data_IF_610340736048
#
_entry.id   IF_610340736048
#
_cell.length_a   1.000
_cell.length_b   1.000
_cell.length_c   1.000
_cell.angle_alpha   90.00
_cell.angle_beta   90.00
_cell.angle_gamma   90.00
#
_symmetry.space_group_name_H-M   'P 1'
#
loop_
_entity.id
_entity.type
_entity.pdbx_description
1 polymer ?
#
# COMPACT_ATOMS: atom_id res chain seq x y z
N UNK A 1 -67.36 -12.26 17.18
CA UNK A 1 -66.50 -12.71 16.25
C UNK A 1 -65.36 -11.83 15.84
N UNK A 2 -64.19 -11.98 16.38
CA UNK A 2 -63.31 -12.88 15.86
C UNK A 2 -62.65 -12.15 14.62
N UNK A 3 -61.47 -11.28 14.73
CA UNK A 3 -60.88 -10.91 13.89
C UNK A 3 -59.33 -10.95 14.42
N UNK A 4 -58.73 -11.61 14.11
CA UNK A 4 -57.35 -12.18 15.33
C UNK A 4 -56.11 -11.14 14.47
N UNK A 5 -55.11 -11.47 15.22
CA UNK A 5 -54.10 -10.39 14.77
C UNK A 5 -52.86 -11.12 14.15
N UNK A 6 -52.82 -10.70 12.86
CA UNK A 6 -51.86 -11.03 11.77
C UNK A 6 -51.39 -9.89 11.04
N UNK A 7 -50.83 -9.64 12.02
CA UNK A 7 -49.15 -8.39 10.66
C UNK A 7 -47.92 -7.85 12.29
N UNK A 8 -48.01 -8.52 13.14
CA UNK A 8 -46.74 -8.34 13.84
C UNK A 8 -45.97 -9.27 13.80
N UNK A 9 -46.01 -10.33 12.69
CA UNK A 9 -44.77 -11.82 13.06
C UNK A 9 -44.41 -11.68 11.45
N UNK A 10 -44.81 -10.79 10.66
CA UNK A 10 -43.75 -10.82 9.26
C UNK A 10 -42.65 -9.92 9.53
N UNK A 11 -42.25 -8.71 10.38
CA UNK A 11 -41.17 -7.63 10.94
C UNK A 11 -40.35 -8.51 11.64
N UNK A 12 -40.43 -9.54 12.18
CA UNK A 12 -39.11 -10.39 12.81
C UNK A 12 -38.39 -11.47 12.31
N UNK A 13 -38.76 -11.88 10.85
CA UNK A 13 -37.95 -12.82 10.47
C UNK A 13 -36.77 -11.91 9.14
N UNK A 14 -36.56 -10.68 9.41
CA UNK A 14 -35.09 -10.45 8.55
C UNK A 14 -34.17 -10.30 9.35
N UNK A 15 -34.05 -10.58 10.31
CA UNK A 15 -32.48 -11.00 11.40
C UNK A 15 -31.50 -11.62 10.35
N UNK A 16 -31.09 -11.09 8.98
CA UNK A 16 -29.39 -11.42 8.38
C UNK A 16 -28.59 -10.84 9.04
N UNK A 17 -28.53 -10.81 10.43
CA UNK A 17 -27.36 -10.81 11.16
C UNK A 17 -25.99 -12.22 10.28
N UNK A 18 -26.13 -12.44 9.40
CA UNK A 18 -25.24 -13.16 8.72
C UNK A 18 -23.22 -12.76 9.65
N UNK A 19 -23.64 -13.46 11.27
CA UNK A 19 -22.55 -13.16 11.48
C UNK A 19 -21.31 -14.61 10.68
N UNK A 20 -20.76 -13.40 9.56
CA UNK A 20 -19.69 -14.31 8.64
C UNK A 20 -18.43 -13.64 9.58
N UNK A 21 -17.95 -14.63 10.76
CA UNK A 21 -16.75 -14.64 10.72
C UNK A 21 -15.70 -14.80 9.38
N UNK A 22 -15.94 -13.32 9.11
CA UNK A 22 -14.63 -13.31 7.72
C UNK A 22 -13.62 -13.92 8.33
N UNK A 23 -12.92 -15.57 7.78
CA UNK A 23 -12.12 -15.74 8.34
C UNK A 23 -10.63 -14.81 8.02
N UNK A 24 -9.78 -14.87 9.21
CA UNK A 24 -8.69 -13.93 8.97
C UNK A 24 -7.57 -14.09 7.76
N UNK A 25 -7.33 -12.71 6.81
CA UNK A 25 -6.75 -13.27 5.84
C UNK A 25 -5.10 -12.90 6.15
N UNK A 26 -4.87 -14.00 6.00
CA UNK A 26 -3.02 -14.10 6.39
C UNK A 26 -2.07 -13.25 5.89
N UNK A 27 -1.70 -12.38 6.33
CA UNK A 27 -1.02 -11.01 5.47
C UNK A 27 0.96 -11.38 5.22
N UNK A 28 1.09 -10.52 4.70
CA UNK A 28 2.55 -10.70 3.84
C UNK A 28 3.40 -10.88 5.62
N UNK A 29 3.04 -9.80 6.01
CA UNK A 29 3.70 -9.30 7.46
C UNK A 29 4.00 -10.38 8.55
N UNK A 30 3.00 -11.51 8.34
CA UNK A 30 2.65 -12.87 9.46
C UNK A 30 4.11 -13.39 9.85
N UNK A 31 4.86 -13.21 8.67
CA UNK A 31 6.21 -14.43 8.76
C UNK A 31 7.07 -13.17 9.18
N UNK A 32 7.25 -12.03 9.14
CA UNK A 32 8.11 -11.06 9.84
C UNK A 32 7.85 -10.73 11.31
N UNK A 33 6.76 -10.34 11.26
CA UNK A 33 6.15 -9.57 12.57
C UNK A 33 6.28 -10.67 13.59
N UNK A 34 6.55 -11.75 13.75
CA UNK A 34 7.33 -12.69 14.83
C UNK A 34 8.39 -12.74 14.99
N UNK A 35 9.14 -12.34 14.23
CA UNK A 35 10.25 -12.60 13.83
C UNK A 35 10.90 -10.67 14.73
N UNK A 36 10.48 -10.11 13.87
CA UNK A 36 10.59 -8.55 14.72
C UNK A 36 10.40 -8.77 15.88
N UNK A 37 9.21 -8.96 16.33
CA UNK A 37 9.11 -9.19 18.33
C UNK A 37 9.64 -10.22 18.85
N UNK A 38 10.53 -10.89 18.32
CA UNK A 38 11.77 -12.10 19.15
C UNK A 38 12.79 -11.76 19.27
N UNK A 39 13.27 -10.38 18.01
CA UNK A 39 14.20 -9.93 17.95
C UNK A 39 14.10 -8.40 18.84
N UNK A 40 13.14 -7.75 19.09
CA UNK A 40 13.19 -6.21 19.94
C UNK A 40 12.35 -6.12 20.80
N UNK A 41 12.38 -5.09 21.96
CA UNK A 41 11.03 -4.87 22.43
C UNK A 41 10.56 -3.72 22.23
N UNK A 42 10.31 -3.49 20.92
CA UNK A 42 9.03 -2.38 20.09
C UNK A 42 8.68 -2.50 19.06
N UNK A 43 7.64 -3.03 18.54
CA UNK A 43 7.15 -2.80 16.68
C UNK A 43 6.52 -1.98 16.69
N UNK A 44 6.29 -0.99 15.72
CA UNK A 44 5.16 -0.04 15.78
C UNK A 44 5.06 -0.45 13.99
N UNK A 45 3.89 -0.76 13.74
CA UNK A 45 2.73 -1.20 12.44
C UNK A 45 2.25 -0.07 11.79
N UNK A 46 2.76 0.13 11.14
CA UNK A 46 2.02 1.72 10.47
C UNK A 46 1.17 1.10 8.68
N UNK A 47 0.74 2.08 8.33
CA UNK A 47 -0.66 1.99 7.12
C UNK A 47 -1.82 2.27 7.46
N UNK A 48 -2.13 2.75 6.25
CA UNK A 48 -3.45 3.61 5.46
C UNK A 48 -4.37 3.22 6.60
N UNK A 49 -5.52 3.78 7.01
CA UNK A 49 -6.52 3.23 7.61
C UNK A 49 -7.11 2.36 6.88
N UNK A 50 -8.00 1.47 7.68
CA UNK A 50 -8.95 0.48 7.08
C UNK A 50 -8.18 -0.88 6.59
N UNK A 51 -6.66 -0.66 6.77
CA UNK A 51 -5.65 -1.56 6.06
C UNK A 51 -5.83 -3.04 6.86
N UNK A 52 -6.55 -3.31 8.42
CA UNK A 52 -6.08 -4.53 8.95
C UNK A 52 -5.21 -4.69 9.67
N UNK A 53 -4.71 -3.55 9.99
CA UNK A 53 -3.36 -3.31 11.25
C UNK A 53 -3.63 -3.80 12.46
N UNK A 54 -4.90 -3.31 13.12
CA UNK A 54 -5.52 -3.49 14.56
C UNK A 54 -5.78 -5.20 14.34
N UNK A 55 -6.24 -5.78 13.79
CA UNK A 55 -6.84 -7.41 13.28
C UNK A 55 -5.63 -7.88 12.92
N UNK A 56 -4.51 -7.74 12.21
CA UNK A 56 -3.02 -8.32 12.12
C UNK A 56 -2.40 -8.49 13.42
N UNK A 57 -2.02 -7.11 14.68
CA UNK A 57 -1.15 -6.71 15.42
C UNK A 57 -1.85 -7.28 16.88
N UNK A 58 -3.00 -7.43 16.77
CA UNK A 58 -4.30 -7.99 18.11
C UNK A 58 -3.49 -9.42 17.96
N UNK A 59 -3.59 -10.12 17.29
CA UNK A 59 -2.92 -12.18 16.91
C UNK A 59 -1.73 -12.24 17.80
N UNK A 60 -1.11 -11.21 17.87
CA UNK A 60 0.33 -11.33 18.80
C UNK A 60 0.25 -10.44 20.07
N UNK A 61 -0.36 -10.28 20.92
CA UNK A 61 -0.53 -9.57 21.72
C UNK A 61 -1.42 -10.29 22.68
N UNK A 62 -0.96 -10.27 24.12
CA UNK A 62 -1.94 -10.76 25.73
C UNK A 62 -3.06 -9.38 26.06
N UNK A 63 -2.57 -8.42 25.49
CA UNK A 63 -3.09 -7.34 25.82
C UNK A 63 -3.83 -5.78 25.17
N UNK A 64 -4.80 -5.69 25.14
CA UNK A 64 -4.96 -5.28 23.68
C UNK A 64 -5.12 -3.04 24.34
N UNK A 65 -5.04 -2.37 24.52
CA UNK A 65 -5.13 -0.76 24.87
C UNK A 65 -5.74 0.02 23.74
N UNK A 66 -7.32 0.40 23.89
CA UNK A 66 -7.52 1.26 22.56
C UNK A 66 -7.30 2.79 23.09
N UNK A 67 -6.79 3.29 22.37
CA UNK A 67 -6.17 4.97 22.38
C UNK A 67 -7.10 5.88 22.14
N UNK A 68 -8.05 5.18 20.74
CA UNK A 68 -8.97 5.66 20.44
C UNK A 68 -10.26 6.23 21.36
N UNK A 69 -10.42 5.02 22.06
CA UNK A 69 -11.36 4.83 23.23
C UNK A 69 -11.49 5.83 24.32
N UNK A 70 -11.98 7.27 24.52
CA UNK A 70 -11.88 7.98 25.66
C UNK A 70 -11.33 7.58 26.78
N UNK A 71 -12.25 6.67 27.54
CA UNK A 71 -11.76 5.68 28.65
C UNK A 71 -10.61 5.47 28.74
N UNK A 72 -9.85 4.66 28.11
CA UNK A 72 -8.61 4.15 28.01
C UNK A 72 -7.23 4.86 27.77
N UNK A 73 -8.00 6.12 26.70
CA UNK A 73 -7.00 7.08 26.43
C UNK A 73 -6.85 7.84 27.60
N UNK A 74 -8.02 8.49 28.69
CA UNK A 74 -7.94 9.01 29.40
C UNK A 74 -6.87 8.56 30.46
N UNK A 75 -6.56 7.13 30.77
CA UNK A 75 -5.66 6.69 31.79
C UNK A 75 -4.35 7.07 31.38
N UNK A 76 -3.70 6.59 29.97
CA UNK A 76 -2.57 7.35 29.63
C UNK A 76 -2.32 8.49 29.08
N UNK A 77 -3.24 9.13 29.63
CA UNK A 77 -3.13 10.68 29.09
C UNK A 77 -2.93 11.38 30.37
N UNK A 78 -2.87 11.15 31.25
CA UNK A 78 -2.73 11.13 33.02
C UNK A 78 -1.71 10.91 32.88
N UNK A 79 -1.30 9.61 32.74
CA UNK A 79 -0.31 8.77 33.28
C UNK A 79 0.09 7.89 32.90
N UNK A 80 1.25 8.09 30.98
CA UNK A 80 1.00 7.57 30.38
C UNK A 80 2.35 5.92 31.42
N UNK A 81 3.18 6.24 31.96
CA UNK A 81 4.30 5.26 32.69
C UNK A 81 3.12 4.14 33.66
N UNK A 82 1.98 5.10 34.30
CA UNK A 82 1.89 4.16 35.20
C UNK A 82 0.60 3.06 34.86
N UNK A 83 0.22 4.23 33.75
CA UNK A 83 -0.49 2.96 32.58
C UNK A 83 -0.20 1.71 31.91
N UNK A 84 1.29 1.68 31.39
CA UNK A 84 1.81 1.33 31.09
C UNK A 84 2.39 -0.19 31.80
N UNK A 85 2.76 0.61 33.22
CA UNK A 85 3.09 -0.92 34.22
C UNK A 85 1.80 -1.89 34.41
N UNK A 86 0.15 -1.52 34.19
CA UNK A 86 -0.47 -2.57 34.59
C UNK A 86 -1.06 -3.45 33.55
N UNK A 87 -0.70 -2.82 32.15
CA UNK A 87 -1.10 -4.03 31.38
C UNK A 87 -0.33 -5.27 31.64
N UNK A 88 -0.69 -5.87 30.40
CA UNK A 88 -0.24 -7.61 30.28
C UNK A 88 0.58 -7.48 28.76
N UNK A 89 1.68 -7.88 29.02
CA UNK A 89 2.75 -7.49 28.06
C UNK A 89 2.52 -9.57 27.17
N UNK A 90 2.86 -9.08 26.35
CA UNK A 90 3.00 -8.51 24.77
C UNK A 90 1.55 -7.55 25.07
N UNK A 91 1.93 -6.35 24.66
CA UNK A 91 0.72 -5.04 24.48
C UNK A 91 0.04 -4.65 23.19
N UNK A 92 -0.74 -4.24 22.62
CA UNK A 92 -0.62 -3.85 21.97
C UNK A 92 -1.30 -2.42 22.43
N UNK A 93 -0.67 -1.10 21.26
CA UNK A 93 -1.36 -0.02 21.71
C UNK A 93 -1.57 0.61 20.54
N UNK A 94 -3.16 0.12 20.67
CA UNK A 94 -3.85 0.90 19.22
C UNK A 94 -4.27 1.94 19.09
N UNK A 95 -4.08 2.60 17.83
CA UNK A 95 -4.24 4.36 17.27
C UNK A 95 -3.21 5.40 18.28
N UNK A 96 -2.01 4.91 18.28
CA UNK A 96 -1.27 5.55 19.09
C UNK A 96 -1.04 7.05 19.26
N UNK A 97 -1.53 7.45 17.89
CA UNK A 97 -1.26 8.91 17.89
C UNK A 97 -2.56 9.66 18.60
N UNK A 98 -3.62 8.99 19.23
CA UNK A 98 -4.62 9.47 19.98
C UNK A 98 -4.14 9.99 20.89
N UNK A 99 -2.80 9.66 21.88
CA UNK A 99 -2.02 9.64 22.78
C UNK A 99 -0.82 9.99 22.71
N UNK A 100 -0.26 10.95 22.25
CA UNK A 100 1.21 10.81 21.26
C UNK A 100 2.20 10.72 22.74
N UNK A 101 2.21 10.88 24.09
CA UNK A 101 2.98 10.93 24.99
C UNK A 101 3.39 9.29 25.46
N UNK A 102 2.41 8.49 24.79
CA UNK A 102 2.60 6.85 25.20
C UNK A 102 3.86 6.28 24.42
N UNK A 103 4.69 7.24 23.50
CA UNK A 103 5.72 6.64 22.77
C UNK A 103 6.67 6.83 23.77
N UNK A 104 6.81 8.23 24.51
CA UNK A 104 7.57 8.09 25.62
C UNK A 104 8.04 7.36 26.53
N UNK A 105 6.72 6.64 27.06
CA UNK A 105 6.37 6.19 28.09
C UNK A 105 7.02 4.45 27.76
N UNK A 106 7.21 4.31 26.05
CA UNK A 106 7.62 3.47 25.58
C UNK A 106 8.94 3.34 25.85
N UNK A 107 9.59 4.01 25.28
CA UNK A 107 10.79 4.40 25.26
C UNK A 107 11.56 4.27 26.80
N UNK A 108 10.91 4.67 27.63
CA UNK A 108 11.75 4.75 29.13
C UNK A 108 11.62 3.23 29.59
N UNK A 109 10.28 2.19 29.52
CA UNK A 109 10.24 1.11 29.80
C UNK A 109 11.01 0.12 28.82
N UNK A 110 11.37 0.68 27.63
CA UNK A 110 12.70 0.04 26.87
C UNK A 110 14.17 0.33 27.45
N UNK A 111 14.23 1.40 28.18
CA UNK A 111 15.36 2.10 28.34
C UNK A 111 15.61 0.78 29.73
N UNK A 112 14.48 0.79 30.76
CA UNK A 112 14.91 -0.01 31.56
C UNK A 112 14.75 -1.12 31.82
N UNK A 113 13.79 -1.73 30.75
CA UNK A 113 14.18 -3.27 30.62
C UNK A 113 13.60 -3.86 28.94
N UNK A 114 14.94 -3.89 28.16
CA UNK A 114 15.23 -3.97 26.70
C UNK A 114 15.07 -5.12 26.35
N UNK A 115 14.37 -6.44 27.03
CA UNK A 115 13.98 -7.97 26.70
C UNK A 115 12.92 -7.46 25.16
N UNK A 116 13.29 -8.13 24.36
CA UNK A 116 12.16 -8.43 23.33
C UNK A 116 10.85 -8.76 23.47
N UNK A 117 10.06 -8.27 22.86
CA UNK A 117 8.35 -8.58 22.51
C UNK A 117 7.40 -8.11 23.78
N UNK A 118 7.61 -6.87 24.26
CA UNK A 118 6.85 -6.34 25.20
C UNK A 118 5.53 -5.41 24.30
N UNK A 119 6.05 -4.77 23.11
CA UNK A 119 5.70 -3.36 22.75
C UNK A 119 5.30 -3.84 21.50
N UNK A 120 3.64 -4.00 21.01
CA UNK A 120 3.17 -3.85 19.61
C UNK A 120 1.85 -2.39 19.80
N UNK A 121 2.60 -1.37 18.51
CA UNK A 121 1.90 -0.45 18.33
C UNK A 121 1.73 -0.13 17.01
N UNK A 122 0.39 0.29 17.14
CA UNK A 122 -0.73 0.34 15.83
C UNK A 122 -0.82 1.71 15.81
N UNK A 123 -0.52 2.67 14.14
CA UNK A 123 -1.03 3.88 13.43
C UNK A 123 -1.10 3.86 12.51
N UNK A 124 -2.33 4.78 11.92
CA UNK A 124 -2.55 5.16 10.61
C UNK A 124 -1.94 6.63 9.69
N UNK A 125 -0.88 7.31 10.59
CA UNK A 125 -0.07 8.24 10.68
C UNK A 125 1.31 8.32 10.17
N UNK A 126 1.93 8.82 10.12
CA UNK A 126 3.48 8.96 10.02
C UNK A 126 3.78 9.69 11.11
N UNK A 127 4.43 9.25 12.14
CA UNK A 127 5.07 10.04 13.14
C UNK A 127 5.74 11.58 12.73
N UNK A 128 6.19 11.53 11.79
CA UNK A 128 7.10 12.84 10.84
C UNK A 128 6.25 14.15 11.31
N UNK A 129 4.88 14.30 11.61
CA UNK A 129 3.86 15.37 11.49
C UNK A 129 4.52 16.41 12.53
N UNK A 130 5.25 15.05 13.89
CA UNK A 130 5.37 16.60 14.63
C UNK A 130 6.90 16.15 15.40
N UNK A 131 7.52 16.34 14.25
CA UNK A 131 9.47 15.93 14.54
C UNK A 131 9.83 16.89 16.04
N UNK A 132 9.46 17.34 16.57
CA UNK A 132 9.64 17.67 17.88
C UNK A 132 9.60 16.82 19.00
N UNK A 133 9.55 15.44 19.00
CA UNK A 133 8.95 14.51 19.92
C UNK A 133 8.99 12.90 19.41
N UNK A 134 9.69 12.39 18.74
CA UNK A 134 10.16 10.96 18.43
C UNK A 134 10.72 10.50 19.34
N UNK A 135 10.51 9.87 20.71
CA UNK A 135 11.47 9.26 21.28
C UNK A 135 11.57 7.58 20.99
N UNK A 136 11.39 7.13 20.23
CA UNK A 136 11.55 5.59 19.69
C UNK A 136 12.77 5.48 18.95
N UNK A 137 13.37 6.33 18.42
CA UNK A 137 14.75 5.97 17.64
C UNK A 137 16.13 5.33 18.49
N UNK A 138 15.95 3.98 17.87
CA UNK A 138 16.65 2.80 18.55
C UNK A 138 15.88 2.06 19.17
N UNK A 139 15.10 2.28 19.75
CA UNK A 139 13.76 1.55 20.69
C UNK A 139 12.53 0.79 20.07
N UNK A 140 12.17 1.17 18.89
CA UNK A 140 11.52 0.45 18.09
C UNK A 140 11.71 0.04 16.91
N UNK A 141 11.19 -0.53 16.16
CA UNK A 141 11.19 -1.20 14.75
C UNK A 141 10.06 -0.68 14.22
N UNK A 142 9.98 -0.09 12.81
CA UNK A 142 8.82 0.21 11.90
C UNK A 142 9.04 -1.01 11.09
N UNK A 143 7.11 -0.97 10.88
CA UNK A 143 7.16 -1.85 9.87
C UNK A 143 5.81 -1.76 9.18
N UNK A 144 5.57 -1.87 7.87
CA UNK A 144 4.30 -1.12 7.06
C UNK A 144 3.59 -2.16 7.02
N UNK A 145 2.02 -1.98 6.68
CA UNK A 145 0.95 -2.90 6.39
C UNK A 145 0.45 -2.12 5.02
N UNK A 146 0.41 -2.37 4.76
CA UNK A 146 -0.71 -1.90 3.12
C UNK A 146 -2.43 -2.38 2.80
N UNK A 147 -2.94 -2.17 1.97
CA UNK A 147 -3.74 -2.75 1.49
C UNK A 147 -3.70 -3.86 1.07
N UNK A 148 -4.78 -5.21 1.03
CA UNK A 148 -4.55 -6.67 0.98
C UNK A 148 -3.81 -6.45 -0.70
N UNK A 149 -2.78 -7.34 -1.02
CA UNK A 149 -2.36 -7.73 -2.59
C UNK A 149 -3.17 -9.25 -2.41
N UNK A 150 -3.20 -9.06 -4.10
CA UNK A 150 -3.83 -10.58 -4.70
C UNK A 150 -3.26 -11.74 -4.51
N UNK A 151 -1.40 -11.26 -3.80
CA UNK A 151 -0.89 -13.03 -3.16
C UNK A 151 -2.16 -13.19 -2.06
N UNK A 152 -1.77 -12.35 -0.76
CA UNK A 152 -2.16 -12.71 0.37
C UNK A 152 -4.01 -12.85 -0.13
N UNK A 153 -5.02 -12.33 -0.74
CA UNK A 153 -5.83 -13.22 -1.27
C UNK A 153 -6.26 -14.81 -1.68
N UNK A 154 -5.43 -14.86 -2.77
CA UNK A 154 -5.67 -15.82 -3.24
C UNK A 154 -4.65 -17.04 -2.97
N UNK A 155 -3.80 -16.82 -2.99
CA UNK A 155 -2.92 -18.15 -2.18
C UNK A 155 -2.12 -17.62 -0.77
N UNK A 156 -2.56 -17.25 -0.54
CA UNK A 156 -1.93 -17.14 0.67
C UNK A 156 -0.32 -16.61 0.71
N UNK A 157 0.66 -16.68 2.12
CA UNK A 157 1.84 -16.27 1.94
C UNK A 157 2.79 -17.48 1.43
N UNK A 158 2.28 -18.42 0.54
CA UNK A 158 3.25 -19.67 0.90
C UNK A 158 4.04 -19.38 -0.63
N UNK A 159 3.16 -18.76 -1.88
CA UNK A 159 4.30 -18.31 -2.80
C UNK A 159 5.47 -17.31 -2.70
N UNK A 160 6.48 -17.82 -3.16
CA UNK A 160 7.40 -16.94 -3.22
C UNK A 160 7.43 -15.49 -3.35
N UNK A 161 8.38 -14.68 -2.89
CA UNK A 161 7.90 -13.16 -3.21
C UNK A 161 8.83 -13.01 -4.56
N UNK A 162 7.87 -12.35 -5.09
CA UNK A 162 7.91 -11.91 -6.67
C UNK A 162 8.98 -11.40 -7.05
N UNK A 163 9.39 -10.07 -5.91
CA UNK A 163 11.02 -9.38 -6.48
C UNK A 163 12.19 -10.28 -5.71
N UNK A 164 12.01 -11.08 -4.87
CA UNK A 164 13.28 -12.22 -4.20
C UNK A 164 13.25 -13.18 -5.82
N UNK A 165 12.55 -13.17 -6.09
CA UNK A 165 12.26 -13.88 -7.60
C UNK A 165 13.03 -13.53 -8.80
N UNK A 166 12.62 -12.60 -8.83
CA UNK A 166 12.85 -11.54 -10.25
C UNK A 166 15.06 -11.24 -9.57
N UNK A 167 15.32 -10.80 -8.66
CA UNK A 167 16.47 -10.81 -7.60
C UNK A 167 17.31 -12.11 -8.10
N UNK A 168 16.72 -13.20 -7.85
CA UNK A 168 17.65 -14.50 -8.71
C UNK A 168 17.89 -14.44 -10.31
N UNK A 169 17.77 -13.62 -10.63
CA UNK A 169 17.88 -13.05 -12.05
C UNK A 169 17.06 -13.80 -12.98
N UNK A 170 15.98 -15.15 -12.69
CA UNK A 170 14.72 -15.81 -13.75
C UNK A 170 13.13 -14.83 -13.42
N UNK A 171 13.18 -14.00 -14.40
CA UNK A 171 11.72 -13.64 -14.20
C UNK A 171 10.59 -15.03 -14.66
N UNK A 172 11.14 -15.59 -15.50
CA UNK A 172 10.27 -17.05 -16.28
C UNK A 172 9.59 -17.65 -14.93
N UNK A 173 10.30 -17.90 -13.50
CA UNK A 173 10.55 -18.84 -12.61
C UNK A 173 9.15 -17.47 -11.88
N UNK A 174 8.32 -16.79 -12.20
CA UNK A 174 7.45 -16.18 -11.25
C UNK A 174 6.30 -17.00 -11.34
N UNK A 175 6.05 -17.91 -12.52
CA UNK A 175 4.89 -18.78 -12.66
C UNK A 175 4.30 -18.59 -13.60
N UNK A 176 3.19 -19.40 -13.80
CA UNK A 176 2.13 -19.00 -14.77
C UNK A 176 0.77 -19.26 -14.02
N UNK A 177 -0.05 -18.46 -14.11
CA UNK A 177 -1.28 -18.72 -13.14
C UNK A 177 -2.24 -19.05 -14.24
N UNK A 178 -3.30 -20.21 -13.51
CA UNK A 178 -3.92 -20.56 -14.24
C UNK A 178 -5.81 -21.13 -13.20
N UNK A 179 -6.79 -19.93 -13.63
CA UNK A 179 -6.62 -19.02 -15.25
C UNK A 179 -6.54 -18.01 -14.65
N UNK A 180 -5.72 -17.14 -15.21
CA UNK A 180 -4.94 -16.02 -15.71
C UNK A 180 -6.59 -14.77 -16.09
N UNK A 181 -6.29 -13.72 -15.16
CA UNK A 181 -7.54 -12.62 -15.51
C UNK A 181 -6.98 -12.52 -16.85
N UNK A 182 -7.89 -11.90 -17.85
CA UNK A 182 -7.71 -11.28 -18.77
C UNK A 182 -7.63 -9.75 -18.77
N UNK A 183 -7.83 -8.95 -19.77
CA UNK A 183 -7.84 -7.01 -19.14
C UNK A 183 -8.85 -6.57 -18.30
N UNK A 184 -10.51 -6.83 -18.55
CA UNK A 184 -11.55 -6.41 -18.03
C UNK A 184 -11.18 -6.87 -16.46
N UNK A 185 -10.80 -7.94 -16.67
CA UNK A 185 -10.44 -8.90 -15.59
C UNK A 185 -9.43 -8.22 -14.42
N UNK A 186 -8.34 -7.63 -14.86
CA UNK A 186 -7.18 -6.64 -14.46
C UNK A 186 -7.81 -5.64 -13.67
N UNK A 187 -8.82 -4.96 -14.67
CA UNK A 187 -9.20 -3.07 -14.43
C UNK A 187 -10.32 -3.41 -12.93
N UNK A 188 -10.75 -4.93 -13.41
CA UNK A 188 -12.38 -5.06 -12.33
C UNK A 188 -11.08 -5.24 -10.88
N UNK A 189 -10.18 -5.96 -10.92
CA UNK A 189 -9.20 -6.14 -9.75
C UNK A 189 -8.79 -4.81 -9.40
N UNK A 190 -8.30 -4.16 -9.93
CA UNK A 190 -8.00 -2.95 -9.60
C UNK A 190 -8.78 -2.19 -9.14
N UNK A 191 -10.11 -1.85 -9.52
CA UNK A 191 -11.02 -1.19 -8.81
C UNK A 191 -11.72 -1.47 -8.44
N UNK A 192 -11.56 -2.62 -7.52
CA UNK A 192 -12.00 -3.58 -6.52
C UNK A 192 -11.20 -2.98 -4.81
N UNK A 193 -9.69 -2.98 -5.01
CA UNK A 193 -8.77 -2.48 -4.16
C UNK A 193 -8.41 -3.69 -3.63
N UNK A 194 -8.04 -3.54 -2.67
CA UNK A 194 -7.23 -4.24 -1.40
C UNK A 194 -7.79 -3.80 -0.04
N UNK A 195 -8.68 -2.59 0.16
CA UNK A 195 -9.14 -2.87 1.91
C UNK A 195 -9.87 -3.63 2.21
N UNK A 196 -9.60 -4.20 3.28
CA UNK A 196 -10.12 -5.66 3.79
C UNK A 196 -11.73 -5.82 3.87
N UNK A 197 -12.53 -4.29 4.45
CA UNK A 197 -13.81 -4.27 4.32
C UNK A 197 -14.45 -4.70 3.03
N UNK A 198 -13.75 -3.72 2.03
CA UNK A 198 -14.36 -3.70 0.58
C UNK A 198 -14.01 -4.49 -0.09
N UNK A 199 -13.10 -5.27 0.00
CA UNK A 199 -12.76 -6.30 -0.74
C UNK A 199 -13.23 -7.70 -0.17
N UNK A 200 -13.32 -7.85 0.75
CA UNK A 200 -13.74 -9.04 1.31
C UNK A 200 -15.18 -9.32 1.45
N UNK A 201 -15.86 -8.46 1.96
CA UNK A 201 -17.38 -8.05 1.96
C UNK A 201 -18.25 -7.78 1.72
N UNK A 202 -18.05 -6.50 0.38
CA UNK A 202 -18.70 -5.52 -0.45
C UNK A 202 -18.79 -6.30 -1.60
N UNK A 203 -19.71 -5.72 -2.76
CA UNK A 203 -19.56 -5.49 -3.68
C UNK A 203 -20.17 -4.69 -4.87
N UNK A 204 -20.02 -4.68 -6.05
CA UNK A 204 -20.64 -3.64 -6.64
C UNK A 204 -20.91 -2.12 -6.35
N UNK A 205 -22.09 -1.51 -6.37
CA UNK A 205 -22.21 -0.19 -5.74
C UNK A 205 -22.16 -0.20 -4.14
N UNK A 206 -21.77 -1.12 -3.38
CA UNK A 206 -21.82 -1.25 -1.75
C UNK A 206 -20.42 -0.68 -1.49
N UNK A 207 -19.71 -1.19 -2.30
CA UNK A 207 -17.95 -1.13 -2.40
C UNK A 207 -17.77 0.30 -2.70
N UNK A 208 -17.99 0.33 -3.88
CA UNK A 208 -18.06 2.12 -4.36
C UNK A 208 -18.01 3.03 -3.68
N UNK A 209 -19.63 2.86 -2.83
CA UNK A 209 -19.61 3.65 -1.69
C UNK A 209 -18.82 3.86 -0.75
N UNK A 210 -18.22 2.56 -0.16
CA UNK A 210 -17.28 3.00 1.00
C UNK A 210 -16.18 3.13 0.28
N UNK A 211 -15.60 2.80 -0.69
CA UNK A 211 -14.49 3.88 -1.16
C UNK A 211 -14.73 5.02 -1.32
N UNK A 212 -15.57 5.64 -1.81
CA UNK A 212 -15.93 6.86 -2.15
C UNK A 212 -16.36 7.56 -0.59
N UNK A 213 -16.59 7.02 0.35
CA UNK A 213 -16.42 7.79 1.51
C UNK A 213 -15.59 7.60 2.40
N UNK A 214 -14.58 6.54 2.71
CA UNK A 214 -13.47 6.59 2.90
C UNK A 214 -12.64 7.32 2.50
N UNK A 215 -12.97 7.47 1.40
CA UNK A 215 -11.45 8.46 0.40
C UNK A 215 -12.20 10.25 0.80
N UNK A 216 -13.56 10.57 0.72
CA UNK A 216 -13.91 11.66 1.35
C UNK A 216 -13.71 12.44 3.17
N UNK A 217 -13.84 11.09 4.04
CA UNK A 217 -13.41 10.92 5.38
C UNK A 217 -11.74 11.32 5.27
N UNK A 218 -10.62 10.55 4.70
CA UNK A 218 -9.55 10.95 4.66
C UNK A 218 -9.36 12.32 4.05
N UNK A 219 -10.00 12.95 2.76
CA UNK A 219 -9.76 14.48 2.92
C UNK A 219 -9.97 15.38 3.41
N UNK A 220 -11.45 15.31 4.09
CA UNK A 220 -12.07 15.82 4.69
C UNK A 220 -11.89 16.51 6.26
N UNK A 221 -11.92 14.74 6.94
CA UNK A 221 -11.85 15.25 8.63
C UNK A 221 -10.50 14.74 8.82
N UNK A 222 -9.55 13.54 8.04
CA UNK A 222 -8.05 13.44 8.42
C UNK A 222 -7.36 14.42 8.37
N UNK A 223 -7.22 14.87 6.83
CA UNK A 223 -6.72 16.03 6.45
C UNK A 223 -6.59 17.01 7.18
N UNK A 224 -8.10 17.86 7.52
CA UNK A 224 -8.53 18.74 8.37
C UNK A 224 -7.87 19.24 9.85
N UNK A 225 -8.23 18.19 10.69
CA UNK A 225 -7.69 17.94 12.03
C UNK A 225 -6.61 17.84 11.53
N UNK A 226 -5.44 17.85 11.24
CA UNK A 226 -3.79 17.44 11.03
C UNK A 226 -3.18 18.33 10.31
N UNK A 227 -4.24 18.96 9.86
CA UNK A 227 -3.35 20.50 9.09
C UNK A 227 -4.38 21.54 8.79
N UNK A 228 -5.25 21.75 9.23
CA UNK A 228 -6.45 22.77 9.04
C UNK A 228 -6.78 23.58 7.73
N UNK A 229 -6.40 22.49 6.89
CA UNK A 229 -6.57 23.70 5.71
C UNK A 229 -7.92 23.23 4.81
N UNK A 230 -7.70 23.93 3.67
CA UNK A 230 -9.17 23.89 3.44
C UNK A 230 -9.51 22.41 2.66
N UNK A 231 -10.53 21.77 2.93
CA UNK A 231 -10.91 20.59 2.64
C UNK A 231 -11.01 20.43 0.51
N UNK A 232 -11.72 21.56 0.45
CA UNK A 232 -12.19 21.64 -0.82
C UNK A 232 -10.71 21.34 -1.99
N UNK A 233 -10.02 22.37 -1.38
CA UNK A 233 -8.57 22.37 -2.74
C UNK A 233 -7.98 20.94 -1.99
N UNK A 234 -8.32 20.45 -1.32
CA UNK A 234 -7.40 19.26 -1.01
C UNK A 234 -7.92 18.20 -2.20
N UNK A 235 -9.07 18.12 -2.02
CA UNK A 235 -10.16 16.88 -2.86
C UNK A 235 -10.21 17.07 -4.36
N UNK A 236 -9.55 18.69 -4.78
CA UNK A 236 -9.41 18.50 -6.24
C UNK A 236 -7.89 18.35 -6.48
N UNK A 237 -6.96 18.98 -5.63
CA UNK A 237 -5.23 18.49 -5.55
C UNK A 237 -5.96 16.92 -5.71
N UNK A 238 -6.38 16.11 -5.10
CA UNK A 238 -6.03 14.92 -4.83
C UNK A 238 -6.47 14.10 -6.29
N UNK A 239 -7.78 15.03 -6.73
CA UNK A 239 -8.65 14.80 -8.36
C UNK A 239 -7.32 14.82 -9.73
N UNK A 240 -6.45 15.50 -9.24
CA UNK A 240 -5.60 15.77 -9.97
C UNK A 240 -3.99 14.60 -10.03
N UNK A 241 -4.09 14.55 -8.79
CA UNK A 241 -3.23 13.35 -8.52
C UNK A 241 -3.94 11.94 -8.84
N UNK A 242 -5.16 11.78 -8.85
CA UNK A 242 -5.97 10.39 -9.21
C UNK A 242 -5.67 10.29 -10.99
N UNK A 243 -5.81 11.35 -11.71
CA UNK A 243 -5.60 11.58 -12.99
C UNK A 243 -4.37 11.34 -13.49
N UNK A 244 -3.22 11.59 -12.49
CA UNK A 244 -1.95 11.65 -12.83
C UNK A 244 -1.27 10.28 -11.96
N UNK A 245 -2.19 9.58 -11.51
CA UNK A 245 -1.38 8.38 -10.96
C UNK A 245 -0.70 7.59 -11.67
N UNK A 246 0.38 7.40 -11.44
CA UNK A 246 1.81 6.22 -12.36
C UNK A 246 2.07 7.31 -13.67
N UNK A 247 1.59 8.37 -13.18
CA UNK A 247 2.29 9.71 -14.51
C UNK A 247 3.54 10.27 -14.29
N UNK A 248 4.03 10.92 -15.22
CA UNK A 248 5.48 11.74 -14.86
C UNK A 248 5.10 12.94 -15.18
N UNK A 249 4.69 13.54 -14.54
CA UNK A 249 3.73 15.17 -15.00
C UNK A 249 4.66 16.17 -14.13
N UNK A 250 5.26 17.19 -14.53
CA UNK A 250 6.10 18.41 -14.25
C UNK A 250 5.20 18.91 -13.42
N UNK A 251 5.88 19.19 -12.10
CA UNK A 251 4.68 19.26 -11.07
C UNK A 251 3.94 21.17 -10.87
N UNK A 252 4.75 21.52 -11.85
CA UNK A 252 4.01 23.28 -11.92
C UNK A 252 2.55 22.89 -12.81
N UNK A 253 2.29 21.76 -13.69
CA UNK A 253 1.49 21.06 -14.58
C UNK A 253 0.13 20.92 -13.89
N UNK A 254 0.91 19.94 -12.31
CA UNK A 254 -0.03 19.18 -11.22
C UNK A 254 -1.14 20.85 -10.46
N UNK A 255 0.46 21.48 -10.31
CA UNK A 255 -0.27 22.56 -9.38
C UNK A 255 -1.15 23.49 -9.97
N UNK A 256 -1.28 24.17 -11.12
CA UNK A 256 -1.99 24.79 -12.04
C UNK A 256 -3.06 24.34 -12.36
N UNK A 257 -3.74 22.55 -12.86
CA UNK A 257 -4.43 22.06 -12.74
C UNK A 257 -5.71 21.63 -11.22
N UNK A 258 -4.80 21.95 -10.42
CA UNK A 258 -5.29 21.95 -8.61
C UNK A 258 -5.84 23.32 -8.43
N UNK A 259 -4.98 24.14 -9.32
CA UNK A 259 -4.84 25.94 -8.49
C UNK A 259 -4.71 26.19 -7.26
N UNK A 260 -3.43 25.43 -7.22
CA UNK A 260 -2.66 25.70 -5.60
C UNK A 260 -1.61 26.53 -6.54
N UNK A 261 -0.96 27.02 -5.34
CA UNK A 261 0.22 27.49 -5.08
C UNK A 261 1.84 25.68 -4.73
N UNK A 262 2.76 26.32 -5.13
CA UNK A 262 3.95 25.11 -5.12
C UNK A 262 3.72 24.83 -3.32
N UNK A 263 3.70 25.81 -2.37
CA UNK A 263 3.80 25.82 -1.29
C UNK A 263 2.74 24.78 -0.77
N UNK A 264 1.68 25.03 -1.00
CA UNK A 264 0.61 24.39 -0.75
C UNK A 264 0.41 23.12 -1.19
N UNK A 265 1.03 22.90 -2.18
CA UNK A 265 0.94 21.17 -2.78
C UNK A 265 1.86 20.32 -2.37
N UNK A 266 3.17 21.14 -1.96
CA UNK A 266 3.97 20.48 -0.84
C UNK A 266 3.41 19.93 0.09
N UNK A 267 2.92 20.82 0.93
CA UNK A 267 2.30 20.44 2.29
C UNK A 267 1.23 19.37 1.64
N UNK A 268 -0.07 19.40 0.37
CA UNK A 268 -1.19 18.78 0.57
C UNK A 268 -0.02 17.27 0.05
N UNK A 269 0.69 17.23 -0.38
CA UNK A 269 1.45 15.42 -0.73
C UNK A 269 2.42 15.35 0.37
N UNK A 270 2.61 16.29 1.13
CA UNK A 270 3.47 15.32 2.46
C UNK A 270 2.19 15.06 3.57
N UNK A 271 1.59 15.66 3.56
CA UNK A 271 0.15 15.30 4.69
C UNK A 271 -0.78 13.92 3.81
N UNK A 272 -1.07 13.89 2.13
CA UNK A 272 -1.47 12.61 2.23
C UNK A 272 -0.20 11.39 2.22
N UNK A 273 0.60 11.59 2.16
CA UNK A 273 1.84 10.55 1.97
C UNK A 273 1.60 10.34 3.94
N UNK A 274 1.79 10.99 4.46
CA UNK A 274 1.63 10.96 5.73
C UNK A 274 0.24 10.09 6.25
N UNK A 275 -0.84 10.47 5.42
CA UNK A 275 -1.99 9.61 5.51
C UNK A 275 -2.41 7.82 4.79
N UNK A 276 -0.94 7.52 4.38
CA UNK A 276 -0.71 6.69 3.18
C UNK A 276 -1.51 6.15 2.31
N UNK A 277 -2.01 7.26 1.63
CA UNK A 277 -3.08 7.49 0.53
C UNK A 277 -2.23 7.92 -0.61
N UNK A 278 -0.69 8.51 -0.78
CA UNK A 278 -0.17 8.90 -1.36
C UNK A 278 1.15 8.35 -1.57
N UNK A 279 2.17 7.68 -2.91
CA UNK A 279 3.31 7.15 -3.02
C UNK A 279 3.99 7.87 -3.71
N UNK A 280 5.13 8.33 -3.15
CA UNK A 280 6.36 9.31 -4.11
C UNK A 280 7.67 8.56 -4.41
N UNK A 281 7.40 7.67 -5.18
CA UNK A 281 8.48 7.15 -6.19
C UNK A 281 9.84 7.78 -6.61
N UNK A 282 10.75 7.87 -6.09
CA UNK A 282 11.71 8.85 -6.32
C UNK A 282 12.43 8.05 -8.23
N UNK A 283 12.61 9.15 -8.86
CA UNK A 283 13.43 9.21 -10.15
C UNK A 283 15.10 7.97 -9.93
N UNK A 284 15.56 6.69 -10.18
CA UNK A 284 16.79 6.43 -10.18
C UNK A 284 17.60 6.80 -11.45
N UNK A 285 19.01 7.16 -10.73
CA UNK A 285 20.06 7.69 -11.36
C UNK A 285 21.17 6.65 -11.03
N UNK A 286 21.91 6.52 -12.00
CA UNK A 286 23.44 5.92 -11.30
C UNK A 286 23.90 7.14 -10.42
N UNK A 287 24.04 8.28 -10.57
CA UNK A 287 24.59 9.52 -9.87
C UNK A 287 23.04 9.68 -8.53
N UNK A 288 23.70 8.87 -7.30
CA UNK A 288 22.53 9.11 -6.41
C UNK A 288 22.42 10.80 -5.67
N UNK A 289 23.46 11.65 -6.23
CA UNK A 289 22.56 12.98 -5.91
C UNK A 289 22.08 13.47 -6.92
N UNK A 290 22.13 13.02 -8.51
CA UNK A 290 21.26 13.30 -9.36
C UNK A 290 19.83 13.16 -8.79
N UNK A 291 19.55 11.90 -8.12
CA UNK A 291 17.82 11.39 -8.09
C UNK A 291 17.24 12.43 -7.14
N UNK A 292 17.74 13.49 -6.47
CA UNK A 292 16.95 14.29 -5.35
C UNK A 292 16.32 15.30 -6.42
N UNK A 293 16.63 16.05 -7.35
CA UNK A 293 16.37 16.90 -8.12
C UNK A 293 15.26 16.61 -9.39
N UNK A 294 15.07 15.22 -9.87
CA UNK A 294 14.49 15.11 -10.52
C UNK A 294 12.95 14.44 -10.58
N UNK A 295 11.79 14.37 -11.18
CA UNK A 295 10.58 14.66 -10.81
C UNK A 295 10.46 13.19 -10.57
N UNK A 296 9.56 12.92 -9.34
CA UNK A 296 9.60 11.79 -9.09
C UNK A 296 7.86 11.02 -10.08
N UNK A 297 7.93 9.92 -9.52
CA UNK A 297 6.45 9.27 -9.94
C UNK A 297 5.68 9.24 -9.12
N UNK A 298 4.20 9.32 -8.97
CA UNK A 298 3.02 9.83 -7.93
C UNK A 298 2.26 8.41 -8.51
N UNK A 299 2.13 7.32 -7.09
CA UNK A 299 0.82 6.39 -7.24
C UNK A 299 0.23 6.87 -6.19
N UNK A 300 -1.49 6.62 -6.34
CA UNK A 300 -1.83 6.46 -5.32
C UNK A 300 -1.87 5.08 -4.82
N UNK A 301 -1.80 5.02 -3.38
CA UNK A 301 -1.11 3.53 -2.76
C UNK A 301 -2.50 2.18 -3.00
N UNK A 302 -3.15 2.68 -3.48
CA UNK A 302 -4.73 1.55 -3.63
C UNK A 302 -5.04 1.95 -5.24
N UNK A 303 -5.05 1.01 -6.23
CA UNK A 303 -5.88 1.73 -7.44
C UNK A 303 -7.42 1.92 -7.22
N UNK A 304 -8.58 1.41 -6.14
CA UNK A 304 -9.23 1.49 -6.28
C UNK A 304 -9.45 3.41 -6.09
N UNK A 305 -8.48 3.81 -5.39
CA UNK A 305 -8.63 4.96 -5.44
C UNK A 305 -8.70 5.84 -6.06
N UNK A 306 -7.68 5.82 -7.19
CA UNK A 306 -8.28 6.08 -8.61
C UNK A 306 -9.89 5.95 -9.07
N UNK A 307 -10.38 5.03 -8.91
CA UNK A 307 -11.60 4.92 -9.16
C UNK A 307 -12.60 5.66 -8.34
N UNK A 308 -12.44 6.01 -7.69
CA UNK A 308 -13.41 6.22 -6.41
C UNK A 308 -13.08 7.81 -6.42
N UNK A 309 -12.09 8.51 -6.04
CA UNK A 309 -11.75 9.98 -7.03
C UNK A 309 -12.51 10.54 -8.31
N UNK A 310 -12.02 9.12 -8.98
CA UNK A 310 -12.73 10.19 -10.60
C UNK A 310 -14.28 9.28 -10.87
N UNK A 311 -15.10 8.84 -10.00
CA UNK A 311 -15.91 8.05 -10.23
C UNK A 311 -16.39 6.82 -11.69
N UNK A 312 -14.91 6.31 -11.37
CA UNK A 312 -14.92 5.46 -12.38
C UNK A 312 -15.08 3.85 -12.48
N UNK A 313 -16.20 3.74 -13.77
CA UNK A 313 -16.42 1.96 -13.69
C UNK A 313 -15.42 1.60 -14.58
N UNK A 314 -15.89 -0.04 -14.59
CA UNK A 314 -14.68 -1.33 -15.70
C UNK A 314 -14.80 -0.36 -17.01
N UNK A 315 -16.00 -0.21 -17.69
CA UNK A 315 -16.22 0.63 -18.91
C UNK A 315 -15.50 1.89 -19.22
N UNK A 316 -15.82 2.53 -18.30
CA UNK A 316 -14.92 4.06 -18.24
C UNK A 316 -13.80 3.73 -18.29
N UNK A 317 -12.99 3.28 -17.34
CA UNK A 317 -11.46 3.02 -17.95
C UNK A 317 -10.90 2.11 -19.04
N UNK A 318 -12.00 1.09 -19.75
CA UNK A 318 -11.66 0.45 -20.74
C UNK A 318 -11.92 1.26 -21.91
N UNK A 319 -12.53 2.72 -22.32
CA UNK A 319 -12.98 3.09 -23.31
C UNK A 319 -11.33 4.14 -23.23
N UNK A 320 -10.57 4.61 -22.08
CA UNK A 320 -9.66 5.55 -22.40
C UNK A 320 -8.44 4.97 -22.29
N UNK A 321 -7.50 4.73 -22.98
CA UNK A 321 -6.29 4.01 -23.38
C UNK A 321 -5.03 4.47 -22.30
N UNK A 322 -5.08 5.73 -22.01
CA UNK A 322 -4.31 6.41 -21.14
C UNK A 322 -4.49 6.24 -19.54
N UNK A 323 -5.88 5.97 -19.21
CA UNK A 323 -6.49 6.27 -18.21
C UNK A 323 -6.22 4.81 -17.06
N UNK A 324 -6.44 3.73 -18.40
CA UNK A 324 -6.12 2.39 -18.51
C UNK A 324 -4.69 1.73 -18.34
N UNK A 325 -3.91 2.04 -19.06
CA UNK A 325 -2.59 2.26 -18.33
C UNK A 325 -2.59 2.80 -17.23
N UNK A 326 -2.50 3.90 -16.74
CA UNK A 326 -2.58 4.61 -15.04
C UNK A 326 -2.85 3.53 -13.84
N UNK A 327 -4.24 3.14 -14.43
CA UNK A 327 -4.69 2.30 -13.46
C UNK A 327 -4.04 0.82 -13.39
N UNK A 328 -3.50 0.06 -14.20
CA UNK A 328 -2.58 -0.84 -14.27
C UNK A 328 -1.26 -0.77 -13.87
N UNK A 329 -0.94 0.58 -14.12
CA UNK A 329 0.66 0.14 -13.52
C UNK A 329 0.25 0.92 -11.76
N UNK A 330 -0.64 1.80 -11.71
CA UNK A 330 -1.22 2.09 -10.22
C UNK A 330 -1.25 0.49 -9.25
N UNK A 331 -2.08 -0.59 -10.23
CA UNK A 331 -2.17 -1.89 -9.30
C UNK A 331 -1.37 -2.18 -9.28
N UNK A 332 -0.10 -2.74 -10.21
CA UNK A 332 1.10 -3.28 -10.09
C UNK A 332 2.14 -2.79 -9.50
N UNK A 333 2.19 -1.39 -9.20
CA UNK A 333 2.81 -0.52 -8.00
C UNK A 333 2.00 -0.88 -6.90
N UNK A 334 1.01 -0.94 -6.51
CA UNK A 334 0.51 -1.37 -4.75
C UNK A 334 0.80 -2.87 -4.84
N UNK A 335 0.71 -3.93 -5.85
CA UNK A 335 1.15 -5.19 -5.57
C UNK A 335 2.50 -5.42 -4.99
N UNK A 336 3.51 -4.52 -5.71
CA UNK A 336 5.05 -4.48 -5.40
C UNK A 336 5.00 -3.85 -4.25
N UNK A 337 4.61 -2.90 -3.98
CA UNK A 337 4.82 -2.11 -2.25
C UNK A 337 4.47 -3.36 -1.19
N UNK A 338 3.98 -4.09 -1.30
CA UNK A 338 3.39 -4.44 -0.28
C UNK A 338 4.51 -6.37 -0.29
N UNK A 339 5.28 -6.51 -0.98
CA UNK A 339 6.29 -7.28 -1.28
C UNK A 339 7.58 -7.08 -0.97
N UNK A 340 8.11 -5.59 -1.37
CA UNK A 340 9.24 -4.53 -0.71
C UNK A 340 9.14 -4.77 0.37
N UNK A 341 8.08 -4.83 1.30
CA UNK A 341 8.02 -4.41 2.73
C UNK A 341 8.69 -5.59 3.10
N UNK A 342 8.26 -7.06 2.98
CA UNK A 342 8.29 -8.07 3.29
C UNK A 342 9.78 -9.41 2.25
N UNK A 343 10.36 -8.85 1.57
CA UNK A 343 11.68 -8.89 0.70
C UNK A 343 12.83 -9.72 1.72
N UNK A 344 13.54 -10.33 1.63
CA UNK A 344 14.77 -10.76 2.28
C UNK A 344 15.56 -9.79 1.46
N UNK A 345 16.06 -9.73 0.55
CA UNK A 345 16.63 -8.23 -0.25
C UNK A 345 16.81 -7.07 0.41
N UNK A 346 15.58 -6.18 0.93
CA UNK A 346 15.32 -4.83 1.04
C UNK A 346 15.55 -3.93 0.26
N UNK A 347 14.74 -4.15 -0.96
CA UNK A 347 14.82 -3.60 -2.07
C UNK A 347 14.42 -2.22 -2.04
N UNK A 348 14.51 -1.05 -2.35
CA UNK A 348 14.53 -0.14 -2.57
C UNK A 348 13.37 0.64 -3.83
N UNK A 349 12.43 0.88 -4.22
CA UNK A 349 11.14 1.47 -5.11
C UNK A 349 11.50 2.67 -5.62
N UNK A 350 11.84 2.61 -7.40
CA UNK A 350 12.57 3.65 -8.07
C UNK A 350 11.44 3.89 -9.40
N UNK A 351 11.57 4.76 -10.13
CA UNK A 351 11.07 4.79 -11.65
C UNK A 351 12.74 4.84 -12.48
N UNK A 352 12.57 4.81 -13.51
CA UNK A 352 13.64 5.57 -14.58
C UNK A 352 13.18 6.49 -15.56
N UNK A 353 13.42 7.55 -15.94
CA UNK A 353 12.96 8.62 -16.93
C UNK A 353 14.08 9.37 -17.41
N UNK A 354 14.55 8.91 -18.64
CA UNK A 354 15.78 9.98 -19.02
C UNK A 354 15.51 11.30 -20.01
N UNK A 355 16.61 12.02 -19.30
CA UNK A 355 16.25 13.16 -20.19
C UNK A 355 15.41 13.04 -21.96
N UNK A 356 14.22 14.06 -21.56
CA UNK A 356 13.45 13.37 -22.87
C UNK A 356 12.82 12.30 -22.95
N UNK A 357 12.39 11.77 -22.15
CA UNK A 357 11.37 10.44 -22.15
C UNK A 357 12.15 9.77 -23.39
N UNK A 358 13.34 9.39 -23.78
CA UNK A 358 14.37 8.49 -24.56
C UNK A 358 14.00 6.78 -23.84
N UNK A 359 13.95 7.25 -22.83
CA UNK A 359 13.95 5.74 -21.90
C UNK A 359 13.65 6.22 -20.86
N UNK A 360 12.27 4.96 -20.51
CA UNK A 360 11.29 4.98 -19.66
C UNK A 360 11.41 3.88 -18.73
N UNK A 361 11.20 3.50 -17.48
CA UNK A 361 10.97 2.17 -16.84
C UNK A 361 9.94 2.66 -15.63
N UNK A 362 8.61 1.75 -15.85
CA UNK A 362 8.00 1.82 -14.83
C UNK A 362 8.31 2.22 -13.21
N UNK A 363 8.63 0.31 -12.70
CA UNK A 363 8.94 0.35 -11.62
C UNK A 363 10.64 -0.49 -11.84
N UNK A 364 11.37 0.07 -10.58
CA UNK A 364 12.66 -0.51 -10.40
C UNK A 364 12.93 -0.22 -8.99
N UNK A 365 13.60 -1.63 -8.51
CA UNK A 365 13.59 -2.06 -7.28
C UNK A 365 15.17 -2.29 -7.03
N UNK A 366 16.03 -1.78 -6.83
CA UNK A 366 17.38 -1.64 -6.61
C UNK A 366 17.56 -2.27 -5.32
N UNK A 367 18.54 -3.01 -5.23
CA UNK A 367 18.88 -4.12 -4.16
C UNK A 367 20.51 -3.68 -3.32
N UNK A 368 21.16 -4.28 -2.64
CA UNK A 368 22.57 -4.35 -2.06
C UNK A 368 23.27 -4.04 -3.73
N UNK A 369 24.15 -2.77 -3.79
CA UNK A 369 25.27 -3.25 -4.69
C UNK A 369 25.00 -2.78 -6.11
N UNK A 370 24.11 -1.87 -6.11
CA UNK A 370 23.37 -1.08 -6.62
C UNK A 370 23.17 -2.03 -8.24
N UNK A 371 22.88 -3.16 -8.00
CA UNK A 371 21.82 -3.89 -8.25
C UNK A 371 20.72 -3.56 -8.67
N UNK A 372 19.85 -4.50 -9.80
CA UNK A 372 18.51 -3.66 -9.94
C UNK A 372 17.59 -4.49 -10.91
N UNK A 373 16.46 -4.91 -10.08
CA UNK A 373 15.54 -5.94 -11.12
C UNK A 373 14.29 -4.32 -11.79
N UNK A 374 14.34 -4.57 -12.57
CA UNK A 374 13.25 -3.48 -13.29
C UNK A 374 12.22 -4.03 -13.78
N UNK A 375 10.66 -3.38 -14.08
CA UNK A 375 9.36 -3.72 -14.65
C UNK A 375 8.92 -2.57 -15.49
N UNK A 376 7.89 -3.25 -16.43
CA UNK A 376 7.33 -2.43 -17.12
C UNK A 376 5.99 -2.78 -17.54
N UNK A 377 4.77 -2.04 -17.61
CA UNK A 377 3.79 -2.56 -17.44
C UNK A 377 3.04 -2.05 -18.45
N UNK A 378 2.46 -3.33 -19.40
CA UNK A 378 1.51 -3.27 -20.68
C UNK A 378 0.19 -3.83 -20.58
N UNK A 379 -0.61 -2.67 -20.81
CA UNK A 379 -2.12 -3.26 -20.94
C UNK A 379 -2.28 -4.18 -22.29
N UNK A 380 -1.38 -4.56 -23.16
CA UNK A 380 -1.31 -5.30 -24.45
C UNK A 380 -1.15 -7.04 -23.65
N UNK A 381 -2.03 -7.76 -24.33
CA UNK A 381 -1.74 -9.08 -24.06
C UNK A 381 -0.88 -10.06 -24.68
N UNK A 382 -0.08 -9.66 -25.63
CA UNK A 382 1.17 -10.19 -26.03
C UNK A 382 1.88 -9.05 -26.65
N UNK A 383 2.95 -8.83 -25.56
CA UNK A 383 3.97 -7.90 -25.68
C UNK A 383 5.12 -8.69 -26.13
N UNK A 384 5.56 -7.65 -27.59
CA UNK A 384 6.69 -7.68 -28.48
C UNK A 384 8.20 -7.26 -27.81
N UNK A 385 9.00 -8.02 -28.37
CA UNK A 385 11.01 -7.22 -28.23
C UNK A 385 10.56 -5.74 -28.26
N UNK A 386 10.23 -4.64 -28.82
CA UNK A 386 9.98 -3.74 -28.78
C UNK A 386 9.33 -2.99 -27.58
N UNK A 387 8.35 -4.20 -26.69
CA UNK A 387 7.83 -3.44 -25.11
C UNK A 387 9.42 -3.57 -24.43
N UNK A 388 10.52 -4.48 -24.44
CA UNK A 388 11.09 -4.78 -24.11
C UNK A 388 12.91 -4.09 -23.91
N UNK A 389 12.82 -2.63 -24.99
CA UNK A 389 13.45 -2.25 -26.04
C UNK A 389 14.58 -1.49 -24.50
N UNK A 390 13.33 -0.62 -23.15
CA UNK A 390 13.70 0.08 -22.66
C UNK A 390 14.43 -0.89 -20.96
N UNK A 391 14.00 -2.03 -21.33
CA UNK A 391 14.69 -3.03 -20.85
C UNK A 391 16.24 -3.69 -20.89
N UNK A 392 16.04 -3.68 -22.44
CA UNK A 392 17.78 -4.21 -23.05
C UNK A 392 18.35 -3.14 -22.86
N UNK A 393 17.90 -1.42 -23.08
CA UNK A 393 19.06 -0.63 -22.93
C UNK A 393 19.70 -0.32 -21.66
N UNK A 394 18.62 -0.55 -20.44
CA UNK A 394 18.89 -0.60 -19.15
C UNK A 394 20.21 -1.74 -19.14
N UNK A 395 19.82 -3.25 -19.23
CA UNK A 395 20.60 -4.14 -19.08
C UNK A 395 21.62 -3.59 -19.59
N UNK A 396 22.15 -3.44 -21.19
CA UNK A 396 23.48 -3.13 -21.64
C UNK A 396 24.06 -2.34 -20.71
N UNK A 397 23.83 -1.17 -20.12
CA UNK A 397 23.94 -0.57 -20.08
C UNK A 397 24.80 -0.72 -18.46
N UNK A 398 23.81 -1.49 -17.77
CA UNK A 398 24.89 -1.99 -16.07
C UNK A 398 24.99 -3.49 -16.42
N UNK A 399 25.31 -4.45 -17.53
CA UNK A 399 25.93 -5.27 -17.36
C UNK A 399 25.57 -6.28 -16.06
N UNK A 400 26.20 -6.83 -15.49
CA UNK A 400 25.93 -7.57 -13.91
C UNK A 400 25.52 -7.07 -13.25
N UNK A 401 25.15 -5.74 -13.09
CA UNK A 401 24.07 -5.39 -11.81
C UNK A 401 22.74 -5.09 -12.15
N UNK A 402 22.48 -5.09 -13.77
CA UNK A 402 20.95 -5.78 -14.10
C UNK A 402 20.67 -6.91 -14.26
N UNK A 403 20.31 -7.19 -12.68
CA UNK A 403 19.50 -8.92 -12.66
C UNK A 403 18.23 -9.49 -13.20
N UNK A 404 17.27 -8.81 -13.45
CA UNK A 404 16.68 -9.35 -14.47
C UNK A 404 15.31 -8.19 -14.90
N UNK A 405 15.04 -8.30 -15.79
CA UNK A 405 13.73 -7.61 -16.43
C UNK A 405 12.42 -8.44 -16.38
N UNK A 406 11.10 -7.76 -16.35
CA UNK A 406 9.67 -8.15 -16.44
C UNK A 406 8.87 -7.18 -17.28
N UNK A 407 8.26 -7.85 -18.25
CA UNK A 407 7.48 -6.82 -18.72
C UNK A 407 5.91 -7.73 -18.33
N UNK A 408 5.30 -6.90 -17.81
CA UNK A 408 4.24 -7.27 -16.72
C UNK A 408 3.08 -7.10 -18.02
N UNK A 409 2.24 -8.27 -18.39
CA UNK A 409 1.43 -8.08 -19.00
C UNK A 409 -0.14 -8.38 -18.62
N UNK A 410 -1.23 -8.49 -19.45
CA UNK A 410 -3.12 -8.41 -19.52
C UNK A 410 -3.06 -10.23 -20.13
N UNK A 411 -1.63 -10.83 -21.08
CA UNK A 411 -2.11 -11.95 -21.61
C UNK A 411 -1.78 -13.01 -20.54
N UNK A 412 -2.35 -14.21 -21.25
CA UNK A 412 -2.18 -15.63 -19.67
C UNK A 412 -0.97 -16.29 -19.80
N UNK A 413 -0.01 -15.97 -21.02
CA UNK A 413 1.00 -17.07 -20.67
C UNK A 413 2.77 -16.17 -20.91
N UNK A 414 3.75 -16.72 -19.73
CA UNK A 414 5.12 -16.19 -20.11
C UNK A 414 5.77 -16.78 -20.90
N UNK A 415 6.66 -15.70 -21.78
CA UNK A 415 7.56 -16.04 -23.01
C UNK A 415 8.56 -15.00 -22.59
N UNK A 416 9.78 -16.00 -23.27
CA UNK A 416 11.15 -14.84 -22.76
C UNK A 416 11.06 -13.51 -24.00
N UNK A 417 11.81 -12.59 -23.72
CA UNK A 417 11.72 -11.43 -24.82
C UNK A 417 13.09 -11.17 -25.19
N UNK A 418 14.31 -11.43 -24.27
CA UNK A 418 15.54 -11.44 -24.65
C UNK A 418 16.45 -11.75 -23.09
N UNK A 419 17.92 -11.49 -23.47
CA UNK A 419 18.76 -12.29 -21.98
C UNK A 419 17.91 -11.43 -20.69
N UNK A 420 18.07 -12.64 -20.08
CA UNK A 420 17.67 -12.13 -18.72
C UNK A 420 16.22 -10.97 -18.53
N UNK A 421 15.53 -11.12 -19.86
CA UNK A 421 13.87 -10.07 -19.63
C UNK A 421 13.02 -11.28 -20.17
N UNK A 422 12.16 -11.56 -19.38
CA UNK A 422 10.72 -11.99 -19.78
C UNK A 422 9.44 -11.09 -20.24
N UNK A 423 8.16 -11.53 -20.87
CA UNK A 423 6.99 -11.07 -20.76
C UNK A 423 6.67 -12.30 -19.72
N UNK A 424 5.56 -11.48 -18.52
CA UNK A 424 4.76 -12.14 -17.98
C UNK A 424 3.59 -11.31 -17.57
N UNK A 425 2.84 -12.77 -17.30
CA UNK A 425 1.70 -12.31 -16.58
C UNK A 425 1.47 -11.56 -15.58
N UNK A 426 0.19 -10.22 -15.17
CA UNK A 426 0.67 -9.73 -14.21
C UNK A 426 0.30 -10.66 -13.10
N UNK A 427 -0.75 -11.55 -13.00
CA UNK A 427 -0.95 -12.36 -12.59
C UNK A 427 0.06 -13.73 -11.17
N UNK A 428 1.06 -13.86 -12.53
CA UNK A 428 2.34 -14.45 -12.02
C UNK A 428 2.98 -13.53 -10.53
N UNK A 429 2.68 -12.36 -10.18
CA UNK A 429 3.08 -12.16 -8.99
C UNK A 429 2.12 -12.58 -7.66
N UNK A 430 1.35 -13.72 -8.18
CA UNK A 430 0.24 -14.14 -6.53
C UNK A 430 0.19 -15.18 -7.56
N UNK A 431 0.69 -16.07 -8.40
CA UNK A 431 0.76 -17.46 -8.89
C UNK A 431 1.36 -18.42 -7.76
N UNK A 432 1.04 -19.27 -7.25
CA UNK A 432 1.81 -20.33 -6.47
C UNK A 432 2.48 -21.37 -7.46
N UNK A 433 2.20 -21.78 -9.17
CA UNK A 433 2.44 -22.84 -10.10
C UNK A 433 3.94 -21.87 -10.30
N UNK A 434 4.72 -22.58 -10.14
CA UNK A 434 5.82 -21.72 -11.35
C UNK A 434 5.88 -22.68 -11.95
#
# INVERSE_FOLDING_TARGET
MEGGPVEEEALVQSGIVHDVATSYVRRLVDDDLPRLLAAHPAVLLLGPRAAGKTTTARRYAASVVRLDRPAEAAAFAADPDAALARVVEPVLLDEWQAVPEVLGAVKRAVDDDPRPGRFLLTGSVRADLHAQTWPGTGRLVRMSIHSLNEREIAVGTRAPNPIDVLADGDAMSLGQPDPAPDLPGYISLALSGGFPDARLRLHGRERDRWLESYLEQTLTRDAVELSGRDPARMARYFEVLALNSAGIVADSTIYAAAGIDRKTALAYERLLTNLFVLDVVPAWLTNRLSRLVKTPKRYLTDASLVGAALRLDEASVMRDGDLMGRVLDTFVAAQLRSEIEVSARRPRLFHLREKNGRHEIDLLAELGGDRVVAVEVKASASPTRRDAAHLEWLRDRLGERFLSGAVLHTGPRAFPLGDRIAAVPIAALWSANP
#
